data_IF_721877102871
#
_entry.id   IF_721877102871
#
_cell.length_a   1.000
_cell.length_b   1.000
_cell.length_c   1.000
_cell.angle_alpha   90.00
_cell.angle_beta   90.00
_cell.angle_gamma   90.00
#
_symmetry.space_group_name_H-M   'P 1'
#
loop_
_entity.id
_entity.type
_entity.pdbx_description
1 polymer ?
#
# COMPACT_ATOMS: atom_id res chain seq x y z
N UNK A 1 -7.75 5.95 -10.62
CA UNK A 1 -7.00 8.02 -10.90
C UNK A 1 -8.39 8.56 -9.94
N UNK A 2 -9.49 8.49 -9.10
CA UNK A 2 -10.09 8.87 -8.34
C UNK A 2 -10.14 8.81 -7.04
N UNK A 3 -9.59 7.26 -6.17
CA UNK A 3 -9.50 7.20 -5.07
C UNK A 3 -7.63 7.52 -4.80
N UNK A 4 -7.26 8.08 -5.35
CA UNK A 4 -5.70 8.71 -4.77
C UNK A 4 -5.81 10.34 -4.89
N UNK A 5 -6.67 10.69 -4.51
CA UNK A 5 -6.60 12.70 -4.47
C UNK A 5 -5.56 13.26 -3.20
N UNK A 6 -6.09 12.14 -2.58
CA UNK A 6 -4.70 13.23 -1.38
C UNK A 6 -3.53 11.91 -1.20
N UNK A 7 -2.17 13.38 -1.21
CA UNK A 7 -1.06 12.84 -1.12
C UNK A 7 -0.41 12.32 0.39
N UNK A 8 -1.50 12.44 1.28
CA UNK A 8 -1.65 11.58 2.56
C UNK A 8 -1.74 10.06 2.52
N UNK A 9 -2.89 10.02 1.50
CA UNK A 9 -3.67 8.26 1.14
C UNK A 9 -2.13 7.67 0.37
N UNK A 10 -1.82 8.35 -0.62
CA UNK A 10 -0.57 8.10 -1.24
C UNK A 10 0.93 7.80 -0.48
N UNK A 11 1.15 8.78 0.32
CA UNK A 11 2.10 8.61 1.61
C UNK A 11 1.92 6.87 1.78
N UNK A 12 0.50 7.17 2.60
CA UNK A 12 0.39 5.90 3.45
C UNK A 12 0.78 4.32 2.61
N UNK A 13 -0.16 4.37 1.73
CA UNK A 13 0.16 3.33 0.82
C UNK A 13 1.73 2.99 0.13
N UNK A 14 2.55 3.97 0.56
CA UNK A 14 3.81 3.94 -0.29
C UNK A 14 4.14 3.27 0.78
N UNK A 15 4.36 3.66 2.09
CA UNK A 15 4.58 3.18 3.67
C UNK A 15 4.25 1.98 4.28
N UNK A 16 2.94 1.53 4.19
CA UNK A 16 2.66 0.47 3.95
C UNK A 16 3.10 -0.72 2.94
N UNK A 17 3.05 -0.42 1.19
CA UNK A 17 4.12 -1.15 0.51
C UNK A 17 5.33 -1.75 1.22
N UNK A 18 5.98 -0.35 1.40
CA UNK A 18 7.49 -0.57 1.89
C UNK A 18 8.00 -1.77 3.21
N UNK A 19 7.11 -1.43 4.28
CA UNK A 19 6.71 -2.21 5.24
C UNK A 19 6.75 -3.71 4.36
N UNK A 20 5.44 -3.53 4.26
CA UNK A 20 5.35 -5.15 3.31
C UNK A 20 6.32 -5.71 2.90
N UNK A 21 7.02 -5.02 2.09
CA UNK A 21 8.00 -5.55 1.47
C UNK A 21 9.45 -5.64 2.36
N UNK A 22 9.95 -4.78 3.13
CA UNK A 22 10.72 -5.52 4.42
C UNK A 22 10.34 -6.56 5.32
N UNK A 23 9.41 -6.63 5.57
CA UNK A 23 8.52 -7.96 6.28
C UNK A 23 8.72 -9.10 5.49
N UNK A 24 8.03 -9.13 4.32
CA UNK A 24 8.51 -10.62 2.87
C UNK A 24 9.62 -10.44 2.90
N UNK A 25 10.96 -9.79 2.67
CA UNK A 25 12.39 -9.73 2.61
C UNK A 25 12.38 -10.63 4.21
N UNK A 26 12.84 -10.16 5.35
CA UNK A 26 12.77 -10.85 6.49
C UNK A 26 12.35 -11.93 6.95
N UNK A 27 10.87 -12.26 6.52
CA UNK A 27 10.64 -13.88 6.49
C UNK A 27 10.92 -14.75 5.75
N UNK A 28 11.25 -14.39 4.43
CA UNK A 28 12.32 -15.10 3.71
C UNK A 28 13.69 -15.42 3.93
N UNK A 29 14.55 -14.49 4.30
CA UNK A 29 15.84 -14.04 4.89
C UNK A 29 15.90 -14.75 6.22
N UNK A 30 15.25 -14.69 7.24
CA UNK A 30 15.55 -15.18 8.31
C UNK A 30 14.57 -16.95 8.43
N UNK A 31 13.92 -17.45 7.39
CA UNK A 31 12.90 -18.57 6.98
C UNK A 31 12.00 -18.25 8.44
N UNK A 32 11.31 -17.25 8.82
CA UNK A 32 9.96 -17.34 9.62
C UNK A 32 9.30 -17.33 8.99
N UNK A 33 8.27 -17.93 8.84
CA UNK A 33 7.07 -18.55 8.24
C UNK A 33 6.03 -17.54 9.22
N UNK A 34 5.97 -17.20 10.04
CA UNK A 34 5.00 -16.47 11.30
C UNK A 34 5.04 -15.11 10.77
N UNK A 35 6.18 -14.17 10.51
CA UNK A 35 6.46 -13.36 9.79
C UNK A 35 5.48 -12.88 7.97
N UNK A 36 4.77 -13.76 7.79
CA UNK A 36 3.87 -14.02 6.84
C UNK A 36 2.72 -13.41 6.94
N UNK A 37 1.83 -13.73 8.35
CA UNK A 37 1.09 -13.19 8.61
C UNK A 37 0.74 -11.79 8.98
N UNK A 38 1.83 -11.13 9.63
CA UNK A 38 2.26 -9.88 9.43
C UNK A 38 2.13 -9.08 8.08
N UNK A 39 2.77 -9.69 7.06
CA UNK A 39 1.97 -8.87 5.53
C UNK A 39 1.19 -8.56 5.46
N UNK A 40 -0.19 -8.91 5.34
CA UNK A 40 -1.32 -8.88 5.10
C UNK A 40 -1.73 -7.82 5.70
N UNK A 41 -1.58 -7.73 7.14
CA UNK A 41 -1.97 -6.95 8.37
C UNK A 41 -1.45 -5.40 8.38
N UNK A 42 0.34 -5.53 8.03
CA UNK A 42 0.97 -4.69 7.75
C UNK A 42 0.46 -3.79 6.59
N UNK A 43 0.03 -4.49 5.38
CA UNK A 43 -0.52 -3.90 3.72
C UNK A 43 -1.81 -3.44 4.17
N UNK A 44 -2.87 -3.70 4.47
CA UNK A 44 -4.14 -3.57 5.16
C UNK A 44 -4.39 -2.68 5.83
N UNK A 45 -3.67 -2.59 7.00
CA UNK A 45 -3.85 -1.22 7.95
C UNK A 45 -3.31 -0.39 7.52
N UNK A 46 -2.06 -0.05 6.89
CA UNK A 46 -1.81 1.40 6.54
C UNK A 46 -2.90 1.61 5.30
N UNK A 47 -2.91 0.77 4.72
CA UNK A 47 -3.91 1.01 3.34
C UNK A 47 -5.32 1.92 4.18
N UNK A 48 -5.87 1.27 4.81
CA UNK A 48 -7.60 0.96 5.42
C UNK A 48 -7.16 2.65 6.03
N UNK A 49 -5.64 3.19 6.38
CA UNK A 49 -5.95 4.07 7.70
C UNK A 49 -6.26 5.13 6.44
N UNK A 50 -4.67 5.36 5.48
CA UNK A 50 -5.92 5.92 4.48
C UNK A 50 -6.73 6.53 3.76
N UNK A 51 -7.29 5.23 3.38
CA UNK A 51 -8.92 5.15 2.75
C UNK A 51 -9.64 6.20 3.74
N UNK A 52 -9.82 5.05 5.12
CA UNK A 52 -10.90 5.52 5.75
C UNK A 52 -10.74 6.96 6.90
N UNK A 53 -9.12 7.45 7.25
CA UNK A 53 -9.08 8.85 7.54
C UNK A 53 -9.10 10.03 6.65
N UNK A 54 -8.31 10.00 5.83
CA UNK A 54 -7.76 11.20 4.72
C UNK A 54 -8.68 10.86 3.46
N UNK A 55 -8.89 9.86 2.96
CA UNK A 55 -10.27 9.94 1.79
C UNK A 55 -11.53 9.88 2.26
N UNK A 56 -12.17 9.14 3.41
CA UNK A 56 -13.42 9.07 3.97
C UNK A 56 -14.04 7.82 2.99
N UNK A 57 -13.88 7.14 2.07
CA UNK A 57 -13.89 6.36 1.11
C UNK A 57 -13.93 4.67 1.13
N UNK A 58 -14.71 3.71 1.41
CA UNK A 58 -14.37 2.48 0.78
C UNK A 58 -13.19 1.75 0.46
N UNK A 59 -12.57 0.86 0.95
CA UNK A 59 -11.26 0.67 -0.17
C UNK A 59 -12.00 -0.11 -0.94
N UNK A 60 -11.14 -0.55 -2.31
CA UNK A 60 -11.95 -1.57 -3.23
C UNK A 60 -11.22 -2.93 -2.60
N UNK A 61 -10.24 -3.05 -1.61
CA UNK A 61 -9.89 -3.96 -1.48
C UNK A 61 -11.17 -5.50 -0.84
N UNK A 62 -12.44 -4.57 -0.34
CA UNK A 62 -13.63 -5.24 0.25
C UNK A 62 -14.54 -5.83 -1.31
N UNK A 63 -13.99 -5.20 -2.44
CA UNK A 63 -14.73 -5.84 -3.47
C UNK A 63 -13.83 -6.72 -4.40
N UNK A 64 -12.04 -6.61 -4.61
CA UNK A 64 -11.42 -7.09 -5.15
C UNK A 64 -9.85 -7.03 -4.80
N UNK A 65 -9.73 -7.90 -3.45
CA UNK A 65 -8.62 -7.74 -3.05
C UNK A 65 -7.18 -7.98 -3.59
N UNK A 66 -7.11 -8.45 -4.30
CA UNK A 66 -5.80 -9.08 -5.24
C UNK A 66 -5.60 -7.67 -6.14
N UNK A 67 -6.54 -7.70 -6.74
CA UNK A 67 -6.73 -6.33 -7.94
C UNK A 67 -6.25 -4.63 -7.17
N UNK A 68 -6.92 -4.61 -5.84
CA UNK A 68 -6.46 -3.76 -5.05
C UNK A 68 -4.98 -3.68 -4.68
N UNK A 69 -4.16 -4.95 -3.98
CA UNK A 69 -2.99 -5.33 -4.07
C UNK A 69 -2.18 -4.91 -5.75
N UNK A 70 -2.52 -5.46 -6.59
CA UNK A 70 -1.55 -4.85 -7.81
C UNK A 70 -2.01 -3.73 -8.01
N UNK A 71 -3.51 -2.96 -7.81
CA UNK A 71 -2.82 -1.47 -7.76
C UNK A 71 -1.81 -0.67 -7.19
N UNK A 72 -2.05 -0.99 -5.66
CA UNK A 72 -1.10 -0.78 -5.30
C UNK A 72 0.64 -0.38 -4.86
N UNK A 73 0.73 -1.60 -5.40
CA UNK A 73 2.45 -2.13 -6.20
C UNK A 73 2.49 -1.62 -7.22
N UNK A 74 1.56 -0.99 -7.90
CA UNK A 74 1.90 -0.26 -9.66
C UNK A 74 2.04 0.88 -9.15
N UNK A 75 1.31 1.34 -8.41
CA UNK A 75 1.32 3.11 -8.03
C UNK A 75 2.66 3.22 -7.44
N UNK A 76 3.45 2.10 -6.44
CA UNK A 76 4.33 2.10 -5.62
C UNK A 76 5.37 2.15 -6.48
N UNK A 77 5.42 1.52 -7.50
CA UNK A 77 6.45 1.46 -8.65
C UNK A 77 6.67 2.55 -9.52
N UNK A 78 5.24 3.04 -9.94
CA UNK A 78 5.25 4.06 -10.61
C UNK A 78 6.06 5.32 -10.02
N UNK A 79 5.58 5.41 -8.47
CA UNK A 79 6.30 6.16 -8.10
C UNK A 79 7.72 6.54 -7.68
N UNK A 80 8.66 4.96 -7.01
CA UNK A 80 9.47 4.82 -7.48
C UNK A 80 10.28 5.14 -9.01
N UNK A 81 9.60 5.26 -9.78
CA UNK A 81 10.18 5.29 -11.08
C UNK A 81 10.03 6.99 -11.83
N UNK A 82 9.28 7.83 -10.88
CA UNK A 82 9.12 8.90 -10.93
C UNK A 82 8.07 9.03 -11.79
N UNK A 83 6.93 7.95 -12.23
CA UNK A 83 6.09 8.46 -13.42
C UNK A 83 4.90 8.71 -12.63
N UNK A 84 4.72 8.70 -11.64
CA UNK A 84 3.48 9.43 -10.77
C UNK A 84 4.21 10.45 -9.92
N UNK A 85 4.05 11.47 -9.43
CA UNK A 85 4.46 12.18 -8.11
C UNK A 85 3.23 11.69 -7.23
N UNK A 86 4.34 11.38 -6.20
CA UNK A 86 3.40 11.56 -4.45
C UNK A 86 2.60 12.54 -4.05
N UNK A 87 3.34 13.59 -4.75
CA UNK A 87 1.97 15.06 -4.34
C UNK A 87 1.35 14.52 -5.91
N UNK A 88 -0.24 14.54 -5.76
CA UNK A 88 -0.93 15.02 -7.12
C UNK A 88 -1.61 16.20 -7.45
N UNK A 89 -0.92 17.41 -6.61
CA UNK A 89 -0.48 18.84 -7.08
C UNK A 89 0.21 19.33 -7.45
N UNK A 90 1.48 18.70 -7.38
CA UNK A 90 2.83 18.98 -8.51
C UNK A 90 2.93 18.07 -9.88
#
# INVERSE_FOLDING_TARGET
>A
MKQHRNKICRLLHVIGTTIVLALAFTAIYHNIPKLWIAVPIAGYGFAWIGHFFFEKNKPATFKYPLWSLQSDFKMYFDILSGKIPLDPSK
#
